data_IF_128495229380
#
_entry.id   IF_128495229380
#
_cell.length_a   1.000
_cell.length_b   1.000
_cell.length_c   1.000
_cell.angle_alpha   90.00
_cell.angle_beta   90.00
_cell.angle_gamma   90.00
#
_symmetry.space_group_name_H-M   'P 1'
#
loop_
_entity.id
_entity.type
_entity.pdbx_description
1 polymer ?
#
# COMPACT_ATOMS: atom_id res chain seq x y z
N UNK A 1 8.77 11.52 -5.67
CA UNK A 1 8.72 10.29 -6.16
C UNK A 1 8.43 10.39 -7.77
N UNK A 2 9.91 9.89 -8.16
CA UNK A 2 10.26 9.78 -10.11
C UNK A 2 8.68 8.81 -10.63
N UNK A 3 8.82 9.06 -11.95
CA UNK A 3 7.78 8.53 -13.00
C UNK A 3 7.93 6.87 -12.53
N UNK A 4 8.90 6.33 -12.51
CA UNK A 4 8.98 4.60 -12.76
C UNK A 4 8.92 3.92 -11.14
N UNK A 5 8.98 5.18 -10.22
CA UNK A 5 8.31 4.78 -8.87
C UNK A 5 7.46 5.09 -8.56
N UNK A 6 6.53 5.84 -9.07
CA UNK A 6 5.11 5.93 -9.32
C UNK A 6 4.32 4.37 -9.98
N UNK A 7 4.89 4.12 -11.32
CA UNK A 7 4.26 2.99 -11.78
C UNK A 7 4.62 1.82 -10.76
N UNK A 8 5.86 1.78 -10.23
CA UNK A 8 5.77 0.48 -9.17
C UNK A 8 4.96 0.46 -8.33
N UNK A 9 5.04 1.64 -7.32
CA UNK A 9 4.00 1.99 -6.67
C UNK A 9 2.36 1.44 -6.99
N UNK A 10 2.20 1.81 -8.05
CA UNK A 10 0.75 1.71 -8.24
C UNK A 10 0.42 0.16 -8.95
N UNK A 11 1.43 -0.69 -9.65
CA UNK A 11 1.50 -1.92 -9.94
C UNK A 11 1.29 -2.55 -8.26
N UNK A 12 2.27 -2.44 -7.34
CA UNK A 12 2.21 -3.15 -6.16
C UNK A 12 0.65 -2.78 -5.51
N UNK A 13 -0.03 -1.54 -5.61
CA UNK A 13 -1.63 -1.44 -5.33
C UNK A 13 -2.53 -2.26 -6.01
N UNK A 14 -2.26 -2.33 -7.35
CA UNK A 14 -3.32 -3.51 -8.14
C UNK A 14 -2.87 -4.86 -7.68
N UNK A 15 -1.91 -4.97 -6.89
CA UNK A 15 -1.97 -6.49 -6.08
C UNK A 15 -2.00 -6.46 -4.92
N UNK A 16 -2.10 -5.74 -4.31
CA UNK A 16 -2.09 -5.14 -2.72
C UNK A 16 -3.28 -6.55 -2.29
N UNK A 17 -4.36 -6.47 -2.55
CA UNK A 17 -5.29 -7.01 -1.94
C UNK A 17 -4.72 -8.81 -1.66
N UNK A 18 -4.28 -9.67 -2.91
CA UNK A 18 -3.65 -11.18 -2.57
C UNK A 18 -2.41 -11.04 -1.53
N UNK A 19 -1.43 -9.97 -1.97
CA UNK A 19 0.07 -9.91 -0.73
C UNK A 19 -0.51 -9.57 0.09
N UNK A 20 -1.49 -8.87 0.87
CA UNK A 20 -2.01 -8.00 2.12
C UNK A 20 -2.99 -9.71 2.66
N UNK A 21 -3.44 -10.50 2.55
CA UNK A 21 -4.39 -11.52 2.66
C UNK A 21 -3.54 -12.52 3.24
N UNK A 22 -2.03 -12.57 2.20
CA UNK A 22 -1.10 -13.22 2.96
C UNK A 22 -0.05 -12.95 3.80
N UNK A 23 0.41 -11.57 3.99
CA UNK A 23 0.68 -11.25 5.17
C UNK A 23 0.03 -11.15 6.74
N UNK A 24 -1.41 -10.44 5.91
CA UNK A 24 -2.44 -10.98 7.28
C UNK A 24 -2.85 -11.85 7.72
N UNK A 25 -2.79 -13.28 6.86
CA UNK A 25 -2.76 -14.49 7.80
C UNK A 25 -1.77 -15.07 9.06
N UNK A 26 -0.86 -14.22 9.21
CA UNK A 26 -0.12 -14.07 9.94
C UNK A 26 -0.58 -13.36 11.18
N UNK A 27 -1.02 -12.06 11.28
CA UNK A 27 -1.31 -11.12 12.06
C UNK A 27 -3.01 -11.18 12.34
N UNK A 28 -3.86 -11.85 12.72
CA UNK A 28 -5.25 -12.34 12.87
C UNK A 28 -6.11 -11.17 13.20
N UNK A 29 -5.83 -10.32 14.11
CA UNK A 29 -6.71 -9.77 14.95
C UNK A 29 -7.40 -8.64 14.27
N UNK A 30 -6.41 -7.73 13.33
CA UNK A 30 -7.48 -6.31 12.90
C UNK A 30 -8.39 -6.52 11.98
N UNK A 31 -9.36 -6.11 11.51
CA UNK A 31 -10.14 -5.88 10.43
C UNK A 31 -10.25 -4.81 9.88
N UNK A 32 -9.61 -4.88 8.37
CA UNK A 32 -8.86 -4.00 7.94
C UNK A 32 -9.64 -3.61 6.42
N UNK A 33 -11.38 -4.49 6.69
CA UNK A 33 -11.88 -3.72 5.66
C UNK A 33 -13.52 -3.75 6.24
N UNK A 34 -14.22 -2.84 5.41
CA UNK A 34 -15.64 -2.52 6.20
C UNK A 34 -16.53 -3.00 5.41
N UNK A 35 -16.27 -3.31 4.05
CA UNK A 35 -17.06 -4.00 2.74
C UNK A 35 -16.36 -3.97 1.67
N UNK A 36 -16.63 -4.58 0.80
CA UNK A 36 -15.26 -5.23 -0.52
C UNK A 36 -15.75 -3.92 -1.34
N UNK A 37 -15.82 -2.60 -1.05
CA UNK A 37 -15.04 -1.28 -1.46
C UNK A 37 -14.70 -0.45 -0.52
N UNK A 38 -14.69 -0.64 0.54
CA UNK A 38 -13.94 0.56 1.48
C UNK A 38 -13.04 -0.51 2.81
N UNK A 39 -12.15 0.43 2.59
CA UNK A 39 -11.18 -0.21 4.20
C UNK A 39 -11.42 0.92 5.06
N UNK A 40 -11.17 -0.30 6.08
CA UNK A 40 -10.96 0.49 7.62
C UNK A 40 -9.76 1.53 7.84
N UNK A 41 -9.95 2.50 8.89
CA UNK A 41 -8.90 3.31 8.93
C UNK A 41 -7.25 2.43 8.94
N UNK A 42 -7.62 1.59 9.69
CA UNK A 42 -6.33 0.39 10.03
C UNK A 42 -5.80 0.09 8.45
N UNK A 43 -6.95 -0.33 7.95
CA UNK A 43 -6.97 -0.79 6.45
C UNK A 43 -5.87 -0.18 5.98
N UNK A 44 -6.06 1.36 5.48
CA UNK A 44 -5.34 2.55 4.60
C UNK A 44 -4.66 2.57 5.63
N UNK A 45 -4.18 2.76 6.74
CA UNK A 45 -2.81 2.90 7.55
C UNK A 45 -1.73 2.14 6.96
N UNK A 46 -2.18 0.46 7.05
CA UNK A 46 -1.64 -0.65 6.94
C UNK A 46 -1.23 -0.39 5.64
N UNK A 47 -2.12 -0.42 4.25
CA UNK A 47 -1.84 -0.28 2.84
C UNK A 47 -0.84 0.41 2.92
N UNK A 48 -0.82 2.29 3.05
CA UNK A 48 0.12 3.02 3.17
C UNK A 48 1.59 2.26 3.64
N UNK A 49 1.55 2.57 5.12
CA UNK A 49 2.80 1.74 5.47
C UNK A 49 3.59 0.54 4.39
N UNK A 50 2.74 -0.39 3.79
CA UNK A 50 3.23 -1.37 3.11
C UNK A 50 3.66 -0.90 1.72
N UNK A 51 2.90 -0.11 1.08
CA UNK A 51 3.03 0.57 -0.01
C UNK A 51 4.68 1.46 0.52
N UNK A 52 4.82 2.26 1.28
CA UNK A 52 5.99 3.07 1.84
C UNK A 52 7.14 1.87 2.32
N UNK A 53 7.33 1.00 2.81
CA UNK A 53 8.25 -0.04 2.82
C UNK A 53 8.79 -0.58 1.52
N UNK A 54 7.84 -0.89 0.62
CA UNK A 54 8.38 -1.62 -0.51
C UNK A 54 9.02 -0.16 -1.39
N UNK A 55 8.93 1.00 -1.19
CA UNK A 55 8.96 1.70 -1.60
C UNK A 55 10.48 2.66 -1.64
N UNK A 56 10.61 2.16 -0.17
CA UNK A 56 11.89 2.29 1.00
C UNK A 56 13.12 1.49 -0.07
N UNK A 57 12.37 0.22 0.37
CA UNK A 57 13.18 -0.91 -0.76
C UNK A 57 13.95 -0.87 -1.98
N UNK A 58 13.21 -0.51 -2.58
CA UNK A 58 13.36 -0.16 -3.98
C UNK A 58 14.31 1.38 -3.90
N UNK A 59 14.32 2.49 -2.84
CA UNK A 59 15.18 3.41 -3.31
C UNK A 59 16.38 2.76 -2.87
N UNK A 60 16.63 2.06 -1.85
CA UNK A 60 17.78 1.54 -0.75
C UNK A 60 18.51 0.97 -2.03
N UNK A 61 18.21 -0.05 -2.60
CA UNK A 61 18.39 -0.66 -4.01
C UNK A 61 18.99 0.67 -5.09
N UNK A 62 18.13 1.26 -5.40
CA UNK A 62 18.56 2.45 -6.44
C UNK A 62 19.92 3.54 -6.01
N UNK A 63 19.80 4.13 -4.55
CA UNK A 63 20.22 5.31 -4.03
C UNK A 63 20.31 5.04 -2.86
N UNK A 64 21.73 6.03 -2.19
CA UNK A 64 22.49 6.21 -0.79
C UNK A 64 21.23 6.64 0.20
N UNK A 65 19.97 7.07 -0.16
CA UNK A 65 19.21 7.61 0.38
C UNK A 65 18.12 7.11 0.72
N UNK A 66 17.40 5.90 1.46
CA UNK A 66 15.88 5.21 1.15
C UNK A 66 15.06 6.22 2.09
N UNK A 67 15.16 7.15 2.20
CA UNK A 67 14.10 8.15 3.16
C UNK A 67 13.41 8.89 2.33
N UNK A 68 11.96 8.79 2.51
CA UNK A 68 11.10 8.98 2.07
C UNK A 68 10.33 10.64 2.34
N UNK A 69 9.79 11.14 1.49
CA UNK A 69 9.65 12.55 1.57
C UNK A 69 8.58 12.61 2.33
N UNK A 70 8.19 13.59 2.98
CA UNK A 70 6.48 14.13 3.14
C UNK A 70 6.02 14.40 2.23
N UNK A 71 6.26 14.64 1.30
CA UNK A 71 5.28 14.80 -0.37
C UNK A 71 5.43 13.22 -0.77
N UNK A 72 6.03 12.20 -0.69
CA UNK A 72 6.44 11.29 -1.06
C UNK A 72 5.32 10.19 -0.23
N UNK A 73 4.98 10.48 1.07
CA UNK A 73 3.91 10.23 1.51
C UNK A 73 2.56 10.23 1.90
N UNK A 74 2.51 11.37 0.91
CA UNK A 74 1.29 12.32 0.54
C UNK A 74 0.67 11.79 -0.41
N UNK A 75 1.64 11.18 -1.64
CA UNK A 75 0.70 10.94 -3.16
C UNK A 75 0.63 9.12 -2.65
N UNK A 76 1.07 8.46 -1.84
CA UNK A 76 1.38 7.09 -1.58
C UNK A 76 -0.32 7.14 -0.72
N UNK A 77 -0.21 8.36 -0.46
CA UNK A 77 -2.09 7.95 0.54
C UNK A 77 -3.23 7.94 -0.39
N UNK A 78 -2.64 9.43 -1.75
CA UNK A 78 -3.96 9.37 -2.67
C UNK A 78 -3.85 8.52 -3.62
N UNK A 79 -2.61 7.63 -4.07
CA UNK A 79 -2.67 5.98 -4.48
C UNK A 79 -3.99 5.19 -4.02
N UNK A 80 -3.52 5.03 -2.63
CA UNK A 80 -3.87 4.00 -1.46
C UNK A 80 -5.68 4.42 -1.86
N UNK A 81 -6.02 5.53 -1.84
CA UNK A 81 -7.48 6.26 -1.97
C UNK A 81 -8.04 5.96 -3.40
N UNK A 82 -7.44 6.60 -4.04
CA UNK A 82 -7.59 6.26 -5.23
C UNK A 82 -8.26 4.71 -5.73
N UNK A 83 -7.34 3.60 -5.20
CA UNK A 83 -7.45 2.01 -5.45
C UNK A 83 -8.25 1.75 -4.34
N UNK A 84 -8.78 2.24 -3.23
CA UNK A 84 -9.23 1.99 -2.50
C UNK A 84 -10.30 0.25 -2.70
N UNK A 85 -11.03 0.26 -3.33
CA UNK A 85 -12.02 -0.15 -3.67
C UNK A 85 -11.42 -1.09 -4.16
N UNK A 86 -10.45 -1.35 -5.18
CA UNK A 86 -10.01 -2.52 -5.94
C UNK A 86 -9.25 -3.34 -4.45
N UNK A 87 -8.55 -2.67 -3.62
CA UNK A 87 -7.99 -3.24 -2.50
C UNK A 87 -8.43 -3.89 -1.44
N UNK A 88 -10.28 -3.45 -1.12
CA UNK A 88 -10.83 -3.93 -0.23
C UNK A 88 -11.68 -4.82 -0.71
N UNK A 89 -11.96 -4.58 -1.94
CA UNK A 89 -12.46 -5.84 -2.78
C UNK A 89 -11.87 -7.66 -2.93
N UNK A 90 -10.46 -7.75 -3.34
CA UNK A 90 -9.20 -8.45 -3.65
C UNK A 90 -9.45 -8.80 -1.46
N UNK A 91 -9.17 -8.08 -0.80
CA UNK A 91 -9.35 -8.21 0.65
C UNK A 91 -10.23 -9.25 1.50
N UNK A 92 -11.43 -8.69 0.34
CA UNK A 92 -12.92 -9.38 0.87
C UNK A 92 -12.85 -10.68 0.52
N UNK A 93 -12.17 -10.95 -0.30
CA UNK A 93 -11.80 -12.44 -1.61
C UNK A 93 -11.64 -13.55 -0.60
#
# INVERSE_FOLDING_TARGET
>A
MEAYEEAYVEAIIENLGARMATCMREDAETEMVRDRARLTDGGRLWACGYVTSRLSMLRADAADTPNLSAADHHRIRDLVDRHESTIASELHS
#
